data_IF_655498063701
#
_entry.id   IF_655498063701
#
_cell.length_a   1.000
_cell.length_b   1.000
_cell.length_c   1.000
_cell.angle_alpha   90.00
_cell.angle_beta   90.00
_cell.angle_gamma   90.00
#
_symmetry.space_group_name_H-M   'P 1'
#
loop_
_entity.id
_entity.type
_entity.pdbx_description
1 polymer ?
#
# COMPACT_ATOMS: atom_id res chain seq x y z
N UNK A 1 4.56 -31.82 4.32
CA UNK A 1 3.69 -30.88 3.01
C UNK A 1 4.15 -29.44 3.44
N UNK A 2 4.57 -28.69 2.47
CA UNK A 2 4.59 -27.23 3.04
C UNK A 2 3.11 -26.44 3.30
N UNK A 3 2.68 -25.82 4.18
CA UNK A 3 1.10 -25.29 4.67
C UNK A 3 1.76 -23.72 3.63
N UNK A 4 1.24 -23.74 2.40
CA UNK A 4 1.00 -22.29 1.79
C UNK A 4 -0.21 -21.80 2.78
N UNK A 5 -0.01 -20.92 3.63
CA UNK A 5 -0.38 -19.70 4.16
C UNK A 5 -0.99 -18.88 3.25
N UNK A 6 -2.73 -18.76 3.33
CA UNK A 6 -3.33 -18.04 2.61
C UNK A 6 -3.23 -16.46 2.70
N UNK A 7 -2.25 -16.34 3.76
CA UNK A 7 -1.72 -14.97 3.28
C UNK A 7 -1.03 -14.76 2.08
N UNK A 8 0.04 -15.69 1.51
CA UNK A 8 0.31 -15.18 0.57
C UNK A 8 0.40 -15.07 -0.95
N UNK A 9 -1.42 -15.81 -1.11
CA UNK A 9 -2.42 -15.71 -1.94
C UNK A 9 -2.98 -14.67 -1.82
N UNK A 10 -4.03 -14.40 -1.00
CA UNK A 10 -4.27 -12.95 -0.72
C UNK A 10 -3.81 -11.88 -0.65
N UNK A 11 -2.49 -11.60 -0.19
CA UNK A 11 -1.35 -10.75 -0.48
C UNK A 11 -1.27 -10.24 -2.78
N UNK A 12 -1.14 -11.54 -2.99
CA UNK A 12 -0.80 -11.60 -4.18
C UNK A 12 -1.96 -11.15 -5.11
N UNK A 13 -2.96 -11.28 -4.62
CA UNK A 13 -4.58 -11.10 -5.01
C UNK A 13 -4.62 -9.51 -4.98
N UNK A 14 -4.70 -8.85 -3.55
CA UNK A 14 -4.61 -7.53 -3.56
C UNK A 14 -3.37 -6.98 -4.02
N UNK A 15 -1.93 -7.31 -4.09
CA UNK A 15 -1.19 -6.67 -5.38
C UNK A 15 -1.06 -6.51 -6.96
N UNK A 16 -1.94 -7.97 -7.11
CA UNK A 16 -2.49 -7.88 -8.57
C UNK A 16 -3.56 -7.11 -8.90
N UNK A 17 -4.65 -6.53 -7.82
CA UNK A 17 -5.57 -5.73 -8.29
C UNK A 17 -5.35 -4.38 -8.24
N UNK A 18 -4.50 -3.77 -7.47
CA UNK A 18 -3.33 -2.72 -7.33
C UNK A 18 -2.61 -2.39 -9.08
N UNK A 19 -2.06 -3.84 -9.42
CA UNK A 19 -1.64 -3.76 -10.59
C UNK A 19 -2.11 -3.70 -11.96
N UNK A 20 -3.75 -4.43 -11.69
CA UNK A 20 -4.31 -3.86 -12.65
C UNK A 20 -5.25 -2.94 -12.95
N UNK A 21 -5.44 -1.92 -11.76
CA UNK A 21 -5.51 -0.31 -11.63
C UNK A 21 -5.03 0.70 -11.46
N UNK A 22 -4.32 0.79 -12.55
CA UNK A 22 -3.19 2.14 -12.51
C UNK A 22 -3.91 3.12 -11.64
N UNK A 23 -5.24 3.57 -11.76
CA UNK A 23 -6.13 4.56 -11.50
C UNK A 23 -5.98 4.39 -9.65
N UNK A 24 -6.13 3.28 -8.95
CA UNK A 24 -6.14 2.84 -7.86
C UNK A 24 -4.43 3.29 -7.21
N UNK A 25 -3.52 3.05 -7.78
CA UNK A 25 -2.19 3.03 -7.58
C UNK A 25 -1.96 4.48 -7.74
N UNK A 26 -2.65 5.29 -8.60
CA UNK A 26 -2.25 7.02 -8.77
C UNK A 26 -2.87 7.56 -7.76
N UNK A 27 -3.96 7.23 -6.94
CA UNK A 27 -5.04 7.76 -5.81
C UNK A 27 -3.75 7.45 -4.81
N UNK A 28 -3.29 6.41 -4.27
CA UNK A 28 -2.57 6.23 -3.20
C UNK A 28 -1.47 6.86 -3.35
N UNK A 29 -0.93 6.99 -4.40
CA UNK A 29 0.19 8.17 -4.94
C UNK A 29 0.37 8.95 -4.37
N UNK A 30 -1.00 9.58 -4.63
CA UNK A 30 -1.27 10.70 -4.34
C UNK A 30 -1.31 11.05 -2.75
N UNK A 31 -2.37 10.63 -2.18
CA UNK A 31 -2.33 9.88 -0.91
C UNK A 31 -0.97 10.11 -0.20
N UNK A 32 -0.39 9.41 -0.48
CA UNK A 32 1.68 9.02 0.06
C UNK A 32 2.13 10.59 0.07
N UNK A 33 1.84 11.36 -1.38
CA UNK A 33 2.43 12.33 -1.84
C UNK A 33 2.22 13.51 -0.57
N UNK A 34 0.75 13.40 -0.22
CA UNK A 34 0.10 14.12 0.42
C UNK A 34 0.71 14.53 2.09
N UNK A 35 0.98 12.99 2.62
CA UNK A 35 1.65 12.56 3.89
C UNK A 35 2.86 13.23 4.02
N UNK A 36 3.51 12.91 2.71
CA UNK A 36 5.46 13.34 2.83
C UNK A 36 5.42 14.90 2.60
N UNK A 37 4.33 15.82 2.02
CA UNK A 37 4.01 17.12 2.15
C UNK A 37 4.02 17.49 3.54
N UNK A 38 3.40 16.78 4.37
CA UNK A 38 3.21 17.37 5.63
C UNK A 38 4.39 17.10 6.43
N UNK A 39 5.90 16.38 6.19
CA UNK A 39 6.88 15.71 6.96
C UNK A 39 6.44 14.28 7.93
N UNK A 40 5.39 13.78 7.45
CA UNK A 40 5.58 12.15 7.99
C UNK A 40 5.98 11.67 6.50
N UNK A 41 6.46 10.06 7.14
CA UNK A 41 6.41 9.00 6.07
C UNK A 41 5.16 8.35 5.78
N UNK A 42 4.86 8.11 4.56
CA UNK A 42 3.78 7.35 4.25
C UNK A 42 4.13 5.96 5.10
N UNK A 43 5.19 5.13 5.16
CA UNK A 43 5.23 4.11 5.62
C UNK A 43 5.73 3.97 6.97
N UNK A 44 4.92 5.08 7.76
CA UNK A 44 4.89 5.50 9.51
C UNK A 44 3.68 4.24 9.32
N UNK A 45 3.48 3.60 11.22
CA UNK A 45 2.71 3.14 11.83
C UNK A 45 1.52 3.91 12.05
N UNK A 46 1.84 5.43 12.25
CA UNK A 46 0.42 6.38 11.61
C UNK A 46 -0.31 5.96 10.28
N UNK A 47 0.86 6.04 9.42
CA UNK A 47 0.03 6.73 7.57
C UNK A 47 -0.33 5.41 7.62
N UNK A 48 -0.15 3.84 7.89
CA UNK A 48 0.04 2.86 7.45
C UNK A 48 -1.56 2.43 8.11
N UNK A 49 -1.91 2.63 9.56
CA UNK A 49 -3.19 2.55 10.06
C UNK A 49 -4.62 3.34 9.43
N UNK A 50 -4.06 4.29 9.02
CA UNK A 50 -4.89 5.61 8.57
C UNK A 50 -5.24 4.97 7.01
N UNK A 51 -4.25 4.37 6.16
CA UNK A 51 -4.71 3.96 4.82
C UNK A 51 -5.41 2.65 4.70
N UNK A 52 -4.57 1.99 5.95
CA UNK A 52 -5.88 0.49 5.94
C UNK A 52 -7.52 0.92 6.31
N UNK A 53 -7.17 1.82 7.38
CA UNK A 53 -9.02 2.51 7.46
C UNK A 53 -9.79 2.98 6.11
N UNK A 54 -9.00 3.96 5.71
CA UNK A 54 -9.41 4.45 4.50
C UNK A 54 -9.61 3.38 3.16
N UNK A 55 -8.52 2.44 2.99
CA UNK A 55 -8.92 1.25 2.04
C UNK A 55 -9.59 -0.05 2.36
N UNK A 56 -10.21 -0.36 3.77
CA UNK A 56 -10.61 -1.56 4.10
C UNK A 56 -9.66 -2.63 4.16
N UNK A 57 -8.30 -2.35 4.62
CA UNK A 57 -7.19 -3.29 4.08
C UNK A 57 -6.84 -3.27 6.04
N UNK A 58 -6.21 -4.69 6.13
CA UNK A 58 -5.51 -5.12 7.73
C UNK A 58 -4.17 -3.72 7.34
N UNK A 59 -3.73 -4.04 8.37
CA UNK A 59 -2.45 -3.32 9.17
C UNK A 59 -1.08 -3.71 7.76
N UNK A 60 -1.00 -4.99 7.74
CA UNK A 60 -0.14 -5.85 6.93
C UNK A 60 -0.26 -5.47 5.68
N UNK A 61 -1.89 -5.44 5.10
CA UNK A 61 -2.16 -5.43 3.56
C UNK A 61 -1.50 -4.33 3.30
N UNK A 62 -1.98 -3.04 4.07
CA UNK A 62 -1.73 -1.68 3.48
C UNK A 62 -0.32 -1.57 3.34
N UNK A 63 0.58 -1.43 4.21
CA UNK A 63 2.10 -1.80 4.33
C UNK A 63 2.81 -2.16 3.28
N UNK A 64 1.97 -3.71 2.38
CA UNK A 64 2.47 -4.38 1.58
C UNK A 64 2.42 -3.80 -0.09
N UNK A 65 1.01 -2.72 0.10
CA UNK A 65 0.45 -2.23 -1.25
C UNK A 65 1.31 -0.45 -0.67
N UNK A 66 1.51 -0.12 0.39
CA UNK A 66 2.08 1.09 0.45
C UNK A 66 3.62 0.93 -0.08
N UNK A 67 4.60 -0.30 0.22
CA UNK A 67 5.78 -0.39 -0.18
C UNK A 67 5.52 -0.63 -1.79
N UNK A 68 4.82 -1.22 -2.52
CA UNK A 68 4.79 -1.23 -3.77
C UNK A 68 4.31 -0.12 -4.73
N UNK A 69 3.07 0.04 -4.09
CA UNK A 69 3.13 1.51 -4.65
C UNK A 69 4.32 2.75 -5.05
N UNK A 70 4.84 2.77 -3.66
CA UNK A 70 6.01 3.78 -3.77
C UNK A 70 6.67 3.27 -4.42
N UNK A 71 7.20 1.88 -4.55
CA UNK A 71 8.56 1.27 -5.40
C UNK A 71 8.30 1.63 -6.99
N UNK A 72 7.31 1.62 -7.31
CA UNK A 72 7.01 1.42 -8.55
C UNK A 72 5.93 2.86 -9.17
N UNK A 73 5.38 3.27 -8.73
CA UNK A 73 4.46 4.16 -8.96
C UNK A 73 4.37 5.85 -7.85
N UNK A 74 5.22 5.60 -7.31
CA UNK A 74 6.17 7.27 -6.61
C UNK A 74 6.99 7.49 -6.19
N UNK A 75 8.45 7.52 -7.29
CA UNK A 75 9.75 7.90 -6.99
C UNK A 75 9.69 9.32 -6.18
N UNK A 76 9.52 10.30 -5.59
CA UNK A 76 9.10 11.57 -5.23
C UNK A 76 8.82 11.19 -3.58
N UNK A 77 8.18 9.81 -3.35
CA UNK A 77 7.69 9.25 -1.61
C UNK A 77 9.06 9.01 -1.09
N UNK A 78 8.92 9.34 -0.10
CA UNK A 78 10.31 8.90 1.10
C UNK A 78 9.68 8.08 2.38
#
# INVERSE_FOLDING_TARGET
MIAVSPASEAQSSLLESVKRNPGEAKALCQEFKSINAQGESALSGQSIAKIAGTRNLNRTEAEIVATYVIGLNCPDVR
#
